data_IF_794708674582
#
_entry.id   IF_794708674582
#
_cell.length_a   1.000
_cell.length_b   1.000
_cell.length_c   1.000
_cell.angle_alpha   90.00
_cell.angle_beta   90.00
_cell.angle_gamma   90.00
#
_symmetry.space_group_name_H-M   'P 1'
#
loop_
_entity.id
_entity.type
_entity.pdbx_description
1 polymer ?
#
# COMPACT_ATOMS: atom_id res chain seq x y z
N UNK A 1 -20.02 -3.31 9.98
CA UNK A 1 -19.35 -2.85 9.07
C UNK A 1 -17.37 -2.56 9.17
N UNK A 2 -16.57 -3.73 9.54
CA UNK A 2 -15.41 -3.41 10.26
C UNK A 2 -14.90 -2.54 9.82
N UNK A 3 -14.57 -1.51 10.26
CA UNK A 3 -13.74 -0.56 9.74
C UNK A 3 -11.91 -0.71 9.43
N UNK A 4 -11.43 -0.95 8.17
CA UNK A 4 -10.07 -1.48 8.00
C UNK A 4 -8.70 -0.52 9.25
N UNK A 5 -8.92 -0.70 10.39
CA UNK A 5 -7.80 -0.07 10.69
C UNK A 5 -6.43 -0.93 10.40
N UNK A 6 -5.39 -0.06 10.55
CA UNK A 6 -3.93 -0.24 11.08
C UNK A 6 -3.40 0.06 11.78
N UNK A 7 -3.46 -1.00 13.34
CA UNK A 7 -2.71 -0.33 14.28
C UNK A 7 -3.89 0.55 14.94
N UNK A 8 -4.76 0.61 14.44
CA UNK A 8 -6.07 1.93 15.44
C UNK A 8 -5.90 3.25 14.50
N UNK A 9 -5.32 2.96 13.39
CA UNK A 9 -5.36 4.31 12.35
C UNK A 9 -6.32 3.32 11.11
N UNK A 10 -7.17 4.50 10.77
CA UNK A 10 -7.95 4.26 9.94
C UNK A 10 -7.26 4.08 8.28
N UNK A 11 -7.18 3.09 7.52
CA UNK A 11 -6.82 2.61 6.67
C UNK A 11 -6.57 3.80 5.59
N UNK A 12 -8.03 4.37 5.41
CA UNK A 12 -7.74 5.46 4.29
C UNK A 12 -6.74 7.06 4.60
N UNK A 13 -6.80 7.27 5.83
CA UNK A 13 -5.71 8.37 6.25
C UNK A 13 -4.39 7.80 5.98
N UNK A 14 -4.17 6.45 5.95
CA UNK A 14 -2.16 6.10 5.56
C UNK A 14 -2.03 6.57 4.21
N UNK A 15 -1.43 7.13 3.53
CA UNK A 15 -1.13 7.55 2.28
C UNK A 15 0.08 6.29 1.83
N UNK A 16 -0.22 5.04 2.29
CA UNK A 16 0.86 3.88 1.45
C UNK A 16 -0.01 3.30 0.63
N UNK A 17 0.45 3.41 -0.58
CA UNK A 17 -0.20 2.45 -1.52
C UNK A 17 0.77 2.57 -2.83
N UNK A 18 0.95 1.28 -3.87
CA UNK A 18 2.01 1.07 -5.19
C UNK A 18 1.35 2.14 -6.32
N UNK A 19 2.37 2.52 -7.06
CA UNK A 19 2.03 3.45 -7.96
C UNK A 19 2.60 2.48 -9.26
N UNK A 20 1.68 2.41 -10.09
CA UNK A 20 2.67 1.99 -11.45
C UNK A 20 2.66 2.77 -12.46
N UNK A 21 4.08 2.55 -12.83
CA UNK A 21 4.81 3.49 -14.15
C UNK A 21 4.69 2.92 -15.22
N UNK A 22 3.52 3.19 -16.02
CA UNK A 22 3.12 2.71 -17.12
C UNK A 22 4.12 2.72 -17.92
N UNK A 23 5.11 3.63 -18.64
CA UNK A 23 6.27 3.70 -19.48
C UNK A 23 7.44 2.25 -18.89
N UNK A 24 7.30 1.81 -17.86
CA UNK A 24 8.03 0.43 -17.76
C UNK A 24 7.42 -0.55 -17.26
N UNK A 25 5.89 -0.56 -17.54
CA UNK A 25 5.07 -2.00 -17.34
C UNK A 25 5.08 -2.67 -18.42
N UNK A 26 5.75 -4.01 -18.56
CA UNK A 26 5.56 -4.89 -19.67
C UNK A 26 4.69 -5.60 -19.59
N UNK A 27 3.15 -5.70 -19.05
CA UNK A 27 1.96 -6.04 -18.66
C UNK A 27 2.30 -7.75 -18.29
N UNK A 28 3.36 -7.97 -17.96
CA UNK A 28 3.70 -9.35 -17.15
C UNK A 28 3.31 -9.75 -16.09
N UNK A 29 2.12 -9.12 -15.38
CA UNK A 29 0.92 -9.72 -14.44
C UNK A 29 1.71 -10.20 -12.84
N UNK A 30 2.99 -10.41 -13.30
CA UNK A 30 3.60 -10.57 -11.47
C UNK A 30 3.10 -9.68 -10.28
N UNK A 31 2.37 -8.94 -10.38
CA UNK A 31 2.04 -8.23 -8.88
C UNK A 31 0.69 -8.30 -8.66
N UNK A 32 -0.50 -8.13 -9.85
CA UNK A 32 -1.52 -9.20 -9.82
C UNK A 32 -1.48 -11.15 -9.17
N UNK A 33 -0.63 -11.48 -9.48
CA UNK A 33 -0.43 -13.09 -9.05
C UNK A 33 0.48 -12.76 -7.48
N UNK A 34 1.44 -12.21 -7.72
CA UNK A 34 2.26 -12.07 -5.93
C UNK A 34 1.15 -11.48 -4.57
N UNK A 35 -0.22 -10.13 -5.18
CA UNK A 35 -0.63 -8.96 -4.46
C UNK A 35 -1.95 -10.12 -3.96
N UNK A 36 -2.12 -10.80 -3.13
CA UNK A 36 -3.44 -11.50 -2.62
C UNK A 36 -4.39 -10.67 -1.72
N UNK A 37 -3.90 -9.28 -1.83
CA UNK A 37 -4.77 -8.43 -1.08
C UNK A 37 -5.94 -7.74 -2.38
N UNK A 38 -5.79 -8.08 -3.46
CA UNK A 38 -6.82 -7.18 -4.67
C UNK A 38 -6.17 -5.92 -4.65
N UNK A 39 -4.96 -5.85 -4.45
CA UNK A 39 -4.86 -4.02 -4.45
C UNK A 39 -4.69 -4.08 -6.55
N UNK A 40 -4.36 -4.60 -6.96
CA UNK A 40 -4.28 -5.12 -8.74
C UNK A 40 -5.46 -5.54 -8.98
N UNK A 41 -5.69 -4.82 -10.71
CA UNK A 41 -6.32 -5.90 -11.62
C UNK A 41 -6.11 -5.76 -12.88
N UNK A 42 -5.95 -6.91 -13.86
CA UNK A 42 -5.90 -6.62 -14.94
C UNK A 42 -6.31 -5.72 -16.01
N UNK A 43 -5.91 -5.13 -16.42
CA UNK A 43 -6.12 -4.30 -17.73
C UNK A 43 -5.91 -4.16 -19.16
N UNK A 44 -6.44 -3.51 -19.94
CA UNK A 44 -6.14 -3.71 -21.52
C UNK A 44 -4.49 -2.93 -21.90
N UNK A 45 -4.32 -1.80 -20.62
CA UNK A 45 -2.75 -1.35 -20.93
C UNK A 45 -1.86 -1.96 -19.86
N UNK A 46 -2.00 -2.84 -19.26
CA UNK A 46 -1.18 -4.05 -18.19
C UNK A 46 -1.57 -3.46 -16.59
N UNK A 47 -1.19 -4.21 -15.91
CA UNK A 47 -1.87 -4.23 -14.48
C UNK A 47 -2.24 -2.73 -13.85
N UNK A 48 -3.29 -2.57 -13.32
CA UNK A 48 -3.99 -1.34 -12.84
C UNK A 48 -3.69 -1.49 -11.21
N UNK A 49 -3.81 -0.58 -10.58
CA UNK A 49 -4.31 -0.19 -9.37
C UNK A 49 -5.76 0.13 -9.30
N UNK A 50 -6.46 -0.92 -8.25
CA UNK A 50 -8.38 -1.07 -7.95
C UNK A 50 -8.04 -0.52 -6.87
N UNK A 51 -7.53 -1.25 -5.87
CA UNK A 51 -7.56 -1.30 -4.27
C UNK A 51 -6.60 -0.64 -3.69
N UNK A 52 -5.98 0.40 -3.95
CA UNK A 52 -4.86 1.09 -2.93
C UNK A 52 -5.01 0.86 -1.66
N UNK A 53 -5.88 1.10 -1.44
CA UNK A 53 -6.09 0.95 0.88
C UNK A 53 -6.29 -0.53 1.22
N UNK A 54 -6.09 -1.18 0.11
CA UNK A 54 -6.18 -2.85 0.88
C UNK A 54 -4.57 -3.07 0.98
N UNK A 55 -3.64 -2.65 0.49
CA UNK A 55 -2.17 -2.66 0.45
C UNK A 55 -1.91 -2.71 1.53
N UNK A 56 -1.12 -3.52 2.41
CA UNK A 56 -0.54 -3.82 3.50
C UNK A 56 0.62 -2.67 3.53
N UNK A 57 0.33 -1.82 4.90
CA UNK A 57 0.80 -0.75 5.39
C UNK A 57 2.53 -1.10 5.21
N UNK A 58 3.87 -0.73 4.57
CA UNK A 58 4.82 -0.57 4.97
C UNK A 58 4.94 -2.49 3.60
N UNK A 59 4.30 -2.75 3.24
CA UNK A 59 4.53 -3.87 2.24
C UNK A 59 5.45 -3.71 0.92
N UNK A 60 6.36 -3.45 0.96
CA UNK A 60 6.82 -3.82 -1.00
C UNK A 60 7.57 -4.69 -2.00
N UNK A 61 7.00 -6.21 -1.36
CA UNK A 61 7.26 -7.17 -1.82
C UNK A 61 6.67 -7.33 -3.38
N UNK A 62 5.59 -6.50 -3.91
CA UNK A 62 5.33 -6.63 -5.07
C UNK A 62 6.40 -5.92 -6.27
N UNK A 63 7.01 -5.10 -5.59
CA UNK A 63 7.88 -3.80 -6.47
C UNK A 63 9.17 -4.72 -6.48
N UNK A 64 9.76 -5.46 -5.96
CA UNK A 64 10.72 -6.42 -5.67
C UNK A 64 10.21 -7.72 -6.98
N UNK A 65 9.19 -8.05 -6.48
CA UNK A 65 8.73 -9.36 -7.85
C UNK A 65 8.66 -8.96 -9.35
N UNK A 66 8.70 -7.33 -9.00
CA UNK A 66 8.51 -6.99 -10.69
C UNK A 66 9.06 -6.63 -11.24
N UNK A 67 9.76 -7.52 -12.47
CA UNK A 67 11.35 -7.35 -12.89
C UNK A 67 11.32 -6.48 -14.22
N UNK A 68 10.80 -5.78 -14.43
CA UNK A 68 10.68 -4.44 -14.95
C UNK A 68 10.75 -2.94 -13.56
N UNK A 69 10.74 -3.50 -12.69
CA UNK A 69 10.95 -2.54 -11.42
C UNK A 69 9.32 -1.16 -11.40
N UNK A 70 8.75 -1.39 -12.19
CA UNK A 70 7.96 -0.26 -12.59
C UNK A 70 6.54 0.00 -11.49
N UNK A 71 6.97 -0.61 -10.44
CA UNK A 71 5.65 -0.42 -9.25
C UNK A 71 6.54 0.84 -8.08
N UNK A 72 6.39 1.48 -7.66
CA UNK A 72 6.78 2.76 -6.94
C UNK A 72 6.10 2.74 -5.61
N UNK A 73 6.92 3.10 -4.48
CA UNK A 73 6.01 3.11 -3.16
C UNK A 73 6.54 4.33 -2.79
N UNK A 74 5.46 4.94 -1.37
CA UNK A 74 6.38 6.06 -0.70
C UNK A 74 7.42 6.40 -0.25
N UNK A 75 8.43 6.69 0.59
CA UNK A 75 9.40 6.40 1.65
C UNK A 75 8.50 5.94 2.77
N UNK A 76 9.72 4.85 3.08
CA UNK A 76 9.60 4.11 4.24
C UNK A 76 9.70 5.29 5.73
N UNK A 77 10.36 6.41 5.29
CA UNK A 77 10.66 7.27 6.26
C UNK A 77 9.67 8.08 6.39
N UNK A 78 9.26 8.82 4.95
CA UNK A 78 8.05 9.15 4.88
C UNK A 78 6.68 8.67 5.78
N UNK A 79 6.62 7.05 5.40
CA UNK A 79 5.81 6.23 6.23
C UNK A 79 6.02 6.29 7.44
N UNK A 80 6.43 6.04 8.39
CA UNK A 80 6.88 6.42 9.72
C UNK A 80 6.86 7.75 10.09
N UNK A 81 6.84 8.88 9.49
CA UNK A 81 6.71 10.14 10.05
C UNK A 81 4.74 10.73 9.59
N UNK A 82 4.36 10.04 8.83
CA UNK A 82 2.99 10.61 8.80
C UNK A 82 2.33 9.34 10.09
N UNK A 83 2.71 7.87 10.22
CA UNK A 83 2.53 7.30 11.58
C UNK A 83 2.55 7.64 12.08
N UNK A 84 3.58 8.70 12.53
CA UNK A 84 4.20 9.34 13.97
C UNK A 84 2.45 10.19 13.95
N UNK A 85 2.58 11.21 13.21
CA UNK A 85 1.44 12.09 13.13
C UNK A 85 0.06 11.54 13.18
N UNK A 86 -0.47 10.81 12.75
CA UNK A 86 -1.67 10.59 12.12
C UNK A 86 -2.05 9.89 13.86
N UNK A 87 -0.94 8.90 14.65
CA UNK A 87 -0.87 8.24 15.63
C UNK A 87 -2.07 9.27 16.54
N UNK A 88 -1.06 10.37 16.91
CA UNK A 88 -1.17 11.74 17.98
C UNK A 88 -2.76 12.08 17.50
N UNK A 89 -2.90 12.42 16.11
CA UNK A 89 -4.18 13.04 15.78
C UNK A 89 -5.38 12.12 16.12
N UNK A 90 -5.10 10.67 15.91
CA UNK A 90 -6.06 9.69 15.91
C UNK A 90 -6.39 9.31 17.60
N UNK A 91 -5.70 9.76 18.49
CA UNK A 91 -5.80 10.34 19.98
C UNK A 91 -5.15 8.48 20.62
N UNK A 92 -4.12 8.04 19.70
CA UNK A 92 -4.17 6.75 20.52
C UNK A 92 -2.54 6.50 20.95
N UNK A 93 -2.23 7.81 21.93
CA UNK A 93 -1.54 8.15 22.35
C UNK A 93 -1.82 7.63 23.58
N UNK A 94 -3.15 7.78 24.33
CA UNK A 94 -3.83 6.68 25.72
C UNK A 94 -3.79 5.67 25.53
N UNK A 95 -3.31 4.81 25.95
CA UNK A 95 -3.18 3.39 26.96
C UNK A 95 -3.42 2.27 25.90
N UNK A 96 -2.35 1.46 26.64
CA UNK A 96 -2.77 -0.15 26.96
C UNK A 96 -2.34 -1.10 26.09
N UNK A 97 -1.17 -1.63 25.73
CA UNK A 97 -1.00 -2.72 25.81
C UNK A 97 -0.96 -3.21 27.25
N UNK A 98 -1.61 -4.05 27.83
CA UNK A 98 -1.61 -4.99 28.90
C UNK A 98 -0.84 -6.01 29.01
#
# INVERSE_FOLDING_TARGET
MTERTCGGIPREKIQWYPTILTNKCTKCGACVSFCKQAVYTDGEDGSMVKNPFNCVVGCTGCASECPSQAIIFPSLVDLRDALTLLRKECGLLRGGDL
#
